data_IF_260555592913
#
_entry.id   IF_260555592913
#
_cell.length_a   1.000
_cell.length_b   1.000
_cell.length_c   1.000
_cell.angle_alpha   90.00
_cell.angle_beta   90.00
_cell.angle_gamma   90.00
#
_symmetry.space_group_name_H-M   'P 1'
#
loop_
_entity.id
_entity.type
_entity.pdbx_description
1 polymer ?
#
# COMPACT_ATOMS: atom_id res chain seq x y z
N UNK A 1 15.37 2.84 -12.72
CA UNK A 1 14.47 2.84 -11.06
C UNK A 1 14.82 4.40 -10.45
N UNK A 2 13.68 5.00 -10.50
CA UNK A 2 13.65 6.27 -9.46
C UNK A 2 13.96 5.76 -7.86
N UNK A 3 15.14 6.63 -7.14
CA UNK A 3 15.88 6.36 -6.33
C UNK A 3 14.21 6.67 -5.10
N UNK A 4 13.63 5.89 -4.65
CA UNK A 4 13.10 6.65 -3.15
C UNK A 4 13.27 7.63 -2.24
N UNK A 5 12.69 8.67 -2.22
CA UNK A 5 13.04 9.46 -1.00
C UNK A 5 12.97 9.20 0.03
N UNK A 6 13.94 8.98 1.09
CA UNK A 6 13.34 8.09 2.20
C UNK A 6 12.95 9.05 3.28
N UNK A 7 12.55 10.52 2.75
CA UNK A 7 12.15 11.64 3.68
C UNK A 7 10.63 11.43 3.47
N UNK A 8 10.18 10.96 2.52
CA UNK A 8 8.66 10.61 2.07
C UNK A 8 8.00 9.49 3.05
N UNK A 9 8.84 8.19 3.51
CA UNK A 9 8.56 7.19 4.01
C UNK A 9 7.88 7.43 5.31
N UNK A 10 7.00 6.91 5.91
CA UNK A 10 6.12 6.60 7.08
C UNK A 10 7.22 6.28 8.11
N UNK A 11 8.25 6.58 8.13
CA UNK A 11 9.41 6.53 9.16
C UNK A 11 10.06 7.71 10.38
N UNK A 12 8.74 7.87 11.50
CA UNK A 12 8.88 8.74 12.48
C UNK A 12 10.34 8.87 13.11
N UNK A 13 11.08 9.56 13.90
CA UNK A 13 12.29 9.37 14.61
C UNK A 13 11.37 9.15 16.17
N UNK A 14 10.38 10.06 16.16
CA UNK A 14 9.47 9.90 17.57
C UNK A 14 7.66 9.56 17.64
N UNK A 15 7.61 8.81 18.06
CA UNK A 15 5.75 8.62 18.22
C UNK A 15 5.40 7.95 17.17
N UNK A 16 4.07 7.95 16.63
CA UNK A 16 3.82 6.49 15.73
C UNK A 16 2.71 7.51 14.42
N UNK A 17 2.64 7.10 13.85
CA UNK A 17 2.09 7.18 12.15
C UNK A 17 1.36 6.42 11.88
N UNK A 18 -0.01 6.35 11.40
CA UNK A 18 -0.98 5.47 10.74
C UNK A 18 -0.77 5.11 9.32
N UNK A 19 -0.25 3.63 9.38
CA UNK A 19 -0.13 3.46 7.68
C UNK A 19 -0.93 2.44 7.10
N UNK A 20 -1.80 2.79 6.30
CA UNK A 20 -3.02 1.54 6.03
C UNK A 20 -2.40 0.27 4.84
N UNK A 21 -2.18 -0.40 5.25
CA UNK A 21 -2.09 -1.97 4.25
C UNK A 21 -3.08 -2.08 3.62
N UNK A 22 -3.60 -2.23 2.25
CA UNK A 22 -4.56 -2.44 1.00
C UNK A 22 -3.67 -3.50 0.12
N UNK A 23 -4.24 -5.12 0.20
CA UNK A 23 -4.23 -5.94 -0.71
C UNK A 23 -5.12 -5.47 -1.74
N UNK A 24 -4.58 -4.81 -3.03
CA UNK A 24 -5.38 -4.29 -4.54
C UNK A 24 -5.81 -5.25 -5.50
N UNK A 25 -6.15 -5.09 -6.64
CA UNK A 25 -6.39 -5.82 -7.72
C UNK A 25 -5.60 -5.45 -8.90
N UNK A 26 -5.25 -4.14 -8.98
CA UNK A 26 -4.88 -3.03 -9.45
C UNK A 26 -3.94 -2.06 -9.09
N UNK A 27 -2.38 -2.43 -8.55
CA UNK A 27 -1.70 -1.34 -7.76
C UNK A 27 -2.03 0.26 -8.57
N UNK A 28 -1.77 0.36 -9.95
CA UNK A 28 -1.44 1.27 -10.95
C UNK A 28 -3.02 1.75 -10.97
N UNK A 29 -4.12 1.05 -10.63
CA UNK A 29 -5.41 1.82 -10.95
C UNK A 29 -6.19 2.08 -9.27
N UNK A 30 -5.75 1.61 -8.29
CA UNK A 30 -5.57 2.47 -7.02
C UNK A 30 -5.21 3.26 -6.71
N UNK A 31 -3.54 3.39 -7.21
CA UNK A 31 -2.97 4.55 -7.14
C UNK A 31 -3.30 5.73 -7.61
N UNK A 32 -3.72 5.96 -8.82
CA UNK A 32 -4.71 7.13 -9.32
C UNK A 32 -5.94 7.37 -8.60
N UNK A 33 -6.54 6.13 -8.00
CA UNK A 33 -7.68 7.09 -6.96
C UNK A 33 -7.13 7.71 -5.99
N UNK A 34 -6.27 6.89 -5.36
CA UNK A 34 -5.63 7.77 -3.92
C UNK A 34 -4.84 9.00 -4.26
N UNK A 35 -4.20 8.97 -5.44
CA UNK A 35 -3.80 10.26 -6.20
C UNK A 35 -4.43 11.53 -6.25
N UNK A 36 -5.53 10.93 -7.34
CA UNK A 36 -6.15 11.52 -8.40
C UNK A 36 -7.38 12.32 -8.15
N UNK A 37 -8.12 11.18 -7.01
CA UNK A 37 -9.08 11.49 -6.43
C UNK A 37 -9.25 12.27 -5.41
N UNK A 38 -8.46 11.62 -4.37
CA UNK A 38 -7.97 11.94 -2.84
C UNK A 38 -6.69 13.34 -2.95
N UNK A 39 -6.60 13.73 -3.87
CA UNK A 39 -5.49 14.64 -4.25
C UNK A 39 -3.53 13.97 -2.75
N UNK A 40 -3.71 13.14 -3.44
CA UNK A 40 -2.74 12.17 -2.64
C UNK A 40 -1.47 12.13 -3.51
N UNK A 41 -0.23 11.97 -2.14
CA UNK A 41 0.83 12.60 -2.90
C UNK A 41 1.51 11.22 -3.10
N UNK A 42 2.09 10.11 -4.65
CA UNK A 42 2.56 9.11 -4.78
C UNK A 42 4.14 9.46 -4.35
N UNK A 43 4.38 8.76 -3.43
CA UNK A 43 5.42 8.38 -2.27
C UNK A 43 6.70 7.56 -3.14
N UNK A 44 5.74 6.27 -3.68
CA UNK A 44 6.44 5.39 -4.58
C UNK A 44 5.61 4.53 -5.77
N UNK A 45 5.62 4.28 -6.60
CA UNK A 45 4.75 4.34 -8.09
C UNK A 45 4.40 2.66 -7.77
N UNK A 46 5.23 1.61 -7.36
CA UNK A 46 5.03 0.45 -7.66
C UNK A 46 5.69 -0.59 -6.48
N UNK A 47 4.75 -1.74 -6.62
CA UNK A 47 5.38 -3.28 -5.50
C UNK A 47 6.39 -2.82 -4.55
N UNK A 48 5.59 -2.59 -3.11
CA UNK A 48 4.43 -1.84 -3.03
C UNK A 48 4.37 -0.56 -3.98
N UNK A 49 3.30 0.16 -4.03
CA UNK A 49 2.63 1.53 -4.18
C UNK A 49 2.64 1.97 -2.68
N UNK A 50 2.92 3.63 -2.90
CA UNK A 50 2.93 4.09 -1.52
C UNK A 50 2.54 5.26 -1.87
N UNK A 51 1.08 6.04 -1.32
CA UNK A 51 0.66 7.36 -1.16
C UNK A 51 0.81 8.09 0.08
N UNK A 52 0.46 9.11 0.20
CA UNK A 52 0.47 9.89 1.23
C UNK A 52 -1.01 10.62 0.64
N UNK A 53 -1.51 10.30 1.92
CA UNK A 53 -3.01 11.29 1.76
C UNK A 53 -2.94 11.86 2.77
N UNK A 54 -3.51 13.26 3.51
CA UNK A 54 -3.71 13.51 4.27
C UNK A 54 -2.25 13.49 5.73
N UNK A 55 -3.11 13.00 6.70
CA UNK A 55 -1.90 12.21 7.77
C UNK A 55 -1.45 10.77 7.66
N UNK A 56 -1.97 10.15 6.88
CA UNK A 56 -1.79 9.00 6.84
C UNK A 56 -0.82 8.32 5.26
N UNK A 57 -0.23 7.03 5.32
CA UNK A 57 0.38 6.94 4.07
C UNK A 57 -0.43 5.50 3.90
N UNK A 58 -1.35 5.02 2.24
CA UNK A 58 -1.89 4.22 2.14
C UNK A 58 -0.66 3.36 0.89
N UNK A 59 -0.28 1.99 1.59
CA UNK A 59 0.55 0.98 1.08
C UNK A 59 -0.44 -0.17 0.10
N UNK A 60 0.18 -0.16 -0.71
CA UNK A 60 -0.85 -1.19 -1.64
C UNK A 60 -0.02 -1.98 -2.01
N UNK A 61 0.05 -3.48 -2.33
CA UNK A 61 0.18 -4.83 -3.20
C UNK A 61 -0.72 -5.49 -3.24
N UNK A 62 -0.61 -6.16 -4.82
CA UNK A 62 -1.55 -7.03 -5.21
C UNK A 62 -1.80 -8.29 -4.39
N UNK A 63 -1.09 -8.78 -3.27
CA UNK A 63 -1.14 -9.67 -2.69
C UNK A 63 -0.13 -10.48 -2.15
N UNK A 64 -0.03 -11.38 -2.08
CA UNK A 64 1.16 -12.26 -1.60
C UNK A 64 0.62 -13.98 -1.57
N UNK A 65 1.30 -14.68 -2.45
CA UNK A 65 1.61 -16.28 -2.43
C UNK A 65 1.90 -16.74 -1.18
N UNK A 66 1.79 -18.00 -0.76
CA UNK A 66 2.15 -18.88 0.06
C UNK A 66 3.92 -18.64 0.22
N UNK A 67 4.54 -18.56 1.27
CA UNK A 67 5.78 -18.48 1.57
C UNK A 67 6.33 -20.09 2.45
N UNK A 68 7.95 -20.42 2.46
CA UNK A 68 8.30 -21.68 2.52
C UNK A 68 8.28 -21.99 3.95
N UNK A 69 7.64 -20.95 5.14
CA UNK A 69 7.13 -21.40 6.41
C UNK A 69 5.54 -21.35 6.98
N UNK A 70 5.05 -21.13 5.38
CA UNK A 70 3.55 -20.67 5.93
C UNK A 70 2.93 -21.51 3.87
N UNK A 71 2.84 -22.76 3.89
CA UNK A 71 2.65 -23.10 2.57
C UNK A 71 1.14 -23.29 2.16
N UNK A 72 0.34 -22.90 3.13
CA UNK A 72 -1.19 -23.25 2.89
C UNK A 72 -1.64 -21.73 3.00
N UNK A 73 -1.15 -20.57 4.01
CA UNK A 73 -1.68 -19.18 3.85
C UNK A 73 -1.68 -18.85 3.07
N UNK A 74 -2.33 -17.30 2.52
CA UNK A 74 -1.80 -16.35 0.99
C UNK A 74 -2.83 -14.83 1.59
N UNK A 75 -1.56 -13.89 1.50
CA UNK A 75 -2.35 -12.93 1.89
C UNK A 75 -3.05 -12.42 0.12
N UNK A 76 -4.18 -12.04 0.64
CA UNK A 76 -5.39 -11.91 0.01
C UNK A 76 -6.20 -10.53 0.18
N UNK A 77 -6.60 -10.13 -1.07
CA UNK A 77 -8.03 -9.55 -0.75
C UNK A 77 -9.25 -10.20 0.42
N UNK A 78 -10.14 -9.81 0.89
CA UNK A 78 -11.31 -10.50 1.73
C UNK A 78 -12.08 -11.26 0.76
N UNK A 79 -12.62 -12.16 0.75
CA UNK A 79 -13.36 -12.46 -0.32
C UNK A 79 -14.58 -11.85 -0.15
N UNK A 80 -15.18 -11.47 -1.20
CA UNK A 80 -16.61 -11.10 -0.97
C UNK A 80 -17.46 -11.79 -0.23
N UNK A 81 -18.35 -11.01 0.81
CA UNK A 81 -19.42 -11.70 1.43
C UNK A 81 -20.06 -11.90 1.16
N UNK A 82 -20.35 -13.11 1.73
CA UNK A 82 -21.64 -13.53 0.64
C UNK A 82 -22.96 -13.37 1.93
N UNK A 83 -23.92 -12.14 1.26
CA UNK A 83 -24.99 -11.58 1.43
C UNK A 83 -26.02 -13.06 2.10
#
# INVERSE_FOLDING_TARGET
MSMVDREQLPAPVEGLVVTHFLTVRDVARSRAFYADVLGGEVVLEENPAIVKVANTWIIMNPGGGPTPDNRTLRCGRPSPATR
#
